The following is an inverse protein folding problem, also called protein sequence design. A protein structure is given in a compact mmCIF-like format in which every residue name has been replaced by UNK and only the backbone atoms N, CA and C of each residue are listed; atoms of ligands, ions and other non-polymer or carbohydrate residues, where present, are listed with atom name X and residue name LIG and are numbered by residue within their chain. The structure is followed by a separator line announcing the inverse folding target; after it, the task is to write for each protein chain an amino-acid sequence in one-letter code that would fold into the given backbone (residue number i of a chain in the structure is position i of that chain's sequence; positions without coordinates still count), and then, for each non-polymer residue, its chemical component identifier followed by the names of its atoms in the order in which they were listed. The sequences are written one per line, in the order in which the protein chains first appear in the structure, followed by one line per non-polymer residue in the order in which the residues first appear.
data_IF_240018272411
#
_entry.id   IF_240018272411
#
_cell.length_a   1.000
_cell.length_b   1.000
_cell.length_c   1.000
_cell.angle_alpha   90.00
_cell.angle_beta   90.00
_cell.angle_gamma   90.00
#
_symmetry.space_group_name_H-M   'P 1'
#
loop_
_entity.id
_entity.type
_entity.pdbx_description
1 polymer ?
#
# COMPACT_ATOMS: atom_id res chain seq x y z
N UNK A 1 18.20 -4.51 21.80
CA UNK A 1 18.60 -3.83 20.16
C UNK A 1 16.72 -3.64 19.76
N UNK A 2 16.07 -2.94 19.85
CA UNK A 2 14.83 -3.20 18.96
C UNK A 2 14.70 -2.38 17.84
N UNK A 3 15.14 -2.76 16.42
CA UNK A 3 15.71 -2.05 15.19
C UNK A 3 14.17 -1.26 15.03
N UNK A 4 14.39 0.07 14.99
CA UNK A 4 13.06 0.88 14.93
C UNK A 4 12.80 0.57 12.94
N UNK A 5 11.82 -0.75 12.82
CA UNK A 5 11.14 -0.46 11.62
C UNK A 5 10.53 1.05 11.39
N UNK A 6 11.02 1.52 10.37
CA UNK A 6 10.97 2.00 9.62
C UNK A 6 9.70 2.14 8.95
N UNK A 7 8.75 1.83 9.42
CA UNK A 7 6.99 1.32 8.80
C UNK A 7 6.19 2.61 8.80
N UNK A 8 5.23 2.85 7.66
CA UNK A 8 4.62 4.09 7.82
C UNK A 8 3.86 4.42 9.09
N UNK A 9 4.02 5.82 9.49
CA UNK A 9 3.35 6.03 10.91
C UNK A 9 1.64 5.87 11.04
N UNK A 10 1.15 5.08 11.82
CA UNK A 10 -0.42 4.76 11.22
C UNK A 10 -0.66 5.99 12.28
N UNK A 11 -1.66 6.30 12.22
CA UNK A 11 -3.03 6.88 13.05
C UNK A 11 -3.06 6.28 13.89
N UNK A 12 -3.15 6.59 14.93
CA UNK A 12 -3.70 6.27 16.28
C UNK A 12 -5.10 5.29 16.08
N UNK A 13 -4.84 4.27 16.49
CA UNK A 13 -6.37 3.03 16.53
C UNK A 13 -6.98 4.02 17.41
N UNK A 14 -6.77 4.33 19.07
CA UNK A 14 -7.91 4.83 19.62
C UNK A 14 -8.48 6.39 19.63
N UNK A 15 -8.07 6.69 18.40
CA UNK A 15 -8.42 7.80 17.86
C UNK A 15 -10.04 7.83 16.64
N UNK A 16 -10.53 8.16 17.14
CA UNK A 16 -12.28 7.95 16.87
C UNK A 16 -12.23 8.48 15.35
N UNK A 17 -11.48 9.86 15.66
CA UNK A 17 -11.27 10.75 14.23
C UNK A 17 -10.79 10.04 13.38
N UNK A 18 -9.68 9.78 13.74
CA UNK A 18 -8.21 9.31 12.07
C UNK A 18 -8.83 8.10 11.74
N UNK A 19 -10.11 7.28 12.11
CA UNK A 19 -10.44 6.54 11.15
C UNK A 19 -12.28 6.63 10.97
N UNK A 20 -12.57 7.88 11.01
CA UNK A 20 -13.89 8.09 10.59
C UNK A 20 -14.33 7.85 9.04
N UNK A 21 -12.86 7.57 7.99
CA UNK A 21 -13.89 7.11 6.55
C UNK A 21 -13.74 5.80 6.39
N UNK A 22 -13.50 4.74 7.75
CA UNK A 22 -13.55 3.10 7.46
C UNK A 22 -15.08 2.66 7.60
N UNK A 23 -16.05 4.14 8.43
CA UNK A 23 -17.60 3.55 8.37
C UNK A 23 -18.10 3.50 6.68
N UNK A 24 -17.18 3.84 5.83
CA UNK A 24 -17.79 4.31 4.29
C UNK A 24 -17.55 2.91 3.47
N UNK A 25 -16.57 2.19 4.32
CA UNK A 25 -15.55 1.54 3.40
C UNK A 25 -16.42 0.14 2.66
N UNK A 26 -16.46 -0.44 1.86
CA UNK A 26 -16.86 -1.31 1.90
C UNK A 26 -15.94 -2.33 1.31
N UNK A 27 -16.41 -3.81 1.67
CA UNK A 27 -15.44 -4.98 1.72
C UNK A 27 -14.32 -5.26 0.96
N UNK A 28 -14.14 -4.67 -0.14
CA UNK A 28 -12.75 -4.24 -0.71
C UNK A 28 -12.23 -3.15 -0.16
N UNK A 29 -12.78 -1.91 0.44
CA UNK A 29 -12.16 -1.05 1.19
C UNK A 29 -11.22 -1.56 2.48
N UNK A 30 -12.19 -2.66 3.28
CA UNK A 30 -11.89 -3.05 4.03
C UNK A 30 -10.41 -4.20 4.01
N UNK A 31 -10.38 -5.04 3.23
CA UNK A 31 -9.75 -6.26 2.03
C UNK A 31 -8.24 -5.00 2.10
N UNK A 32 -8.34 -4.04 1.54
CA UNK A 32 -7.10 -2.95 1.58
C UNK A 32 -6.04 -2.60 3.07
N UNK A 33 -7.71 -1.93 3.90
CA UNK A 33 -6.59 -2.00 5.08
C UNK A 33 -5.86 -2.65 5.67
N UNK A 34 -6.96 -3.49 5.87
CA UNK A 34 -6.12 -5.15 6.27
C UNK A 34 -4.46 -5.75 5.47
N UNK A 35 -4.64 -5.26 4.00
CA UNK A 35 -3.72 -5.89 3.09
C UNK A 35 -2.26 -4.91 3.53
N UNK A 36 -2.69 -3.45 3.51
CA UNK A 36 -1.63 -2.02 3.74
C UNK A 36 -0.88 -1.94 5.01
N UNK A 37 -1.44 -2.81 6.18
CA UNK A 37 -1.03 -3.14 7.51
C UNK A 37 -0.31 -4.18 7.81
N UNK A 38 -0.29 -4.73 6.82
CA UNK A 38 0.59 -6.68 7.04
C UNK A 38 2.26 -6.38 6.62
N UNK A 39 2.81 -6.23 7.31
CA UNK A 39 4.16 -6.49 7.50
C UNK A 39 5.19 -7.26 6.26
N UNK A 40 4.69 -8.70 5.70
CA UNK A 40 4.91 -9.02 4.77
C UNK A 40 4.74 -8.34 3.50
N UNK A 41 3.61 -7.76 3.02
CA UNK A 41 2.94 -6.92 2.33
C UNK A 41 4.09 -5.71 2.07
N UNK A 42 4.33 -5.24 3.50
CA UNK A 42 5.06 -3.74 3.37
C UNK A 42 6.52 -4.26 3.13
N UNK A 43 7.15 -5.58 3.42
CA UNK A 43 8.46 -5.60 2.62
C UNK A 43 8.69 -5.83 1.80
N UNK A 44 7.60 -6.37 0.51
CA UNK A 44 7.27 -6.63 -0.86
C UNK A 44 7.31 -6.06 -1.59
N UNK A 45 6.03 -4.69 -1.26
CA UNK A 45 6.09 -3.48 -1.52
C UNK A 45 7.24 -2.62 -1.88
N UNK A 46 7.81 -2.75 -0.67
CA UNK A 46 9.13 -2.17 -0.37
C UNK A 46 10.43 -2.12 -1.47
N UNK A 47 10.78 -3.59 -1.58
CA UNK A 47 10.92 -4.59 -2.65
C UNK A 47 11.12 -4.01 -4.24
N UNK A 48 9.85 -3.83 -4.49
CA UNK A 48 8.97 -3.45 -5.37
C UNK A 48 9.25 -1.91 -5.79
N UNK A 49 9.10 -0.84 -4.94
CA UNK A 49 9.33 0.60 -5.09
C UNK A 49 10.28 1.16 -4.97
N UNK A 50 11.28 0.33 -4.87
CA UNK A 50 13.20 0.54 -5.25
C UNK A 50 13.23 0.44 -6.25
N UNK A 51 12.59 -0.41 -7.16
CA UNK A 51 12.63 -1.08 -8.64
C UNK A 51 12.51 0.05 -9.34
N UNK A 52 11.03 0.86 -9.11
CA UNK A 52 10.26 1.29 -9.64
C UNK A 52 10.57 2.57 -9.70
N UNK A 53 10.83 3.85 -10.87
CA UNK A 53 10.76 5.13 -11.26
C UNK A 53 9.41 5.81 -11.02
N UNK A 54 9.12 6.62 -9.39
CA UNK A 54 8.06 6.79 -8.94
C UNK A 54 7.93 8.47 -9.83
N UNK A 55 7.50 8.80 -11.61
CA UNK A 55 7.16 9.65 -11.51
C UNK A 55 5.63 9.99 -11.10
N UNK A 56 5.22 11.11 -10.52
CA UNK A 56 4.41 11.84 -9.82
C UNK A 56 3.50 12.18 -11.34
N UNK A 57 2.48 11.40 -11.33
CA UNK A 57 1.58 12.50 -12.56
C UNK A 57 0.21 12.76 -11.34
N UNK A 58 0.13 14.37 -11.97
CA UNK A 58 -0.61 15.27 -10.53
C UNK A 58 -1.93 15.25 -10.56
N UNK A 59 -2.54 13.68 -11.51
CA UNK A 59 -4.19 13.48 -11.13
C UNK A 59 -4.55 12.22 -10.12
N UNK A 60 -3.55 11.43 -10.36
CA UNK A 60 -3.46 10.25 -9.02
C UNK A 60 -2.05 10.08 -8.70
N UNK A 61 -1.68 9.25 -8.03
CA UNK A 61 -0.72 8.65 -7.16
C UNK A 61 -0.49 7.22 -7.94
N UNK A 62 -0.35 7.41 -9.61
CA UNK A 62 -0.33 6.13 -10.46
C UNK A 62 1.15 5.75 -10.43
N UNK A 63 1.18 4.88 -10.03
CA UNK A 63 2.77 3.89 -10.16
C UNK A 63 2.71 3.02 -10.95
N UNK A 64 3.30 3.89 -12.28
CA UNK A 64 4.16 2.61 -13.01
C UNK A 64 5.00 1.84 -13.22
N UNK A 65 4.64 0.64 -12.68
CA UNK A 65 5.71 -0.26 -12.19
C UNK A 65 5.84 -0.99 -14.53
N UNK A 66 7.60 -1.40 -14.26
CA UNK A 66 8.03 -1.34 -15.01
C UNK A 66 7.90 -3.32 -15.11
N UNK A 67 7.12 -3.67 -15.61
CA UNK A 67 6.94 -5.57 -15.42
C UNK A 67 7.96 -6.14 -15.75
N UNK A 68 8.54 -6.22 -14.40
CA UNK A 68 9.49 -7.49 -14.50
C UNK A 68 10.23 -7.31 -12.78
N UNK A 69 10.00 -8.54 -12.15
CA UNK A 69 10.50 -9.16 -11.57
C UNK A 69 9.70 -8.70 -9.70
N UNK A 70 8.87 -8.13 -9.59
CA UNK A 70 8.36 -8.18 -8.51
C UNK A 70 6.54 -8.44 -8.32
N UNK A 71 6.43 -9.63 -7.95
CA UNK A 71 4.90 -10.25 -8.11
C UNK A 71 4.04 -10.09 -7.29
N UNK A 72 2.96 -8.88 -7.02
CA UNK A 72 2.48 -8.43 -6.07
C UNK A 72 1.10 -9.55 -5.85
N UNK A 73 0.69 -9.63 -7.04
CA UNK A 73 -0.38 -10.76 -7.43
C UNK A 73 -0.63 -11.88 -6.35
N UNK A 74 0.35 -12.50 -5.69
CA UNK A 74 0.50 -13.32 -4.06
C UNK A 74 -0.62 -12.76 -3.57
N UNK A 75 -0.36 -11.40 -3.27
CA UNK A 75 -1.21 -10.19 -1.98
C UNK A 75 -2.45 -10.43 -3.03
N UNK A 76 -3.65 -10.70 -4.18
CA UNK A 76 -4.71 -10.74 -4.62
C UNK A 76 -4.73 -8.77 -5.68
N UNK A 77 -3.59 -8.38 -5.37
CA UNK A 77 -3.33 -6.81 -6.19
C UNK A 77 -3.47 -7.20 -7.48
N UNK A 78 -4.05 -6.55 -8.36
CA UNK A 78 -3.99 -6.55 -9.89
C UNK A 78 -3.72 -5.02 -9.82
N UNK A 79 -2.46 -4.79 -10.88
CA UNK A 79 -2.69 -3.57 -11.06
C UNK A 79 -2.93 -3.14 -12.82
N UNK A 80 -3.85 -2.34 -12.33
CA UNK A 80 -4.79 -1.66 -13.75
C UNK A 80 -3.41 -0.64 -14.48
N UNK A 81 -2.89 -1.10 -15.89
CA UNK A 81 -2.22 0.05 -17.18
C UNK A 81 -3.72 0.70 -17.18
N UNK A 82 -2.59 1.69 -17.14
CA UNK A 82 -3.15 3.43 -17.57
C UNK A 82 -2.45 3.22 -19.19
N UNK A 83 -3.79 3.14 -19.80
CA UNK A 83 -3.57 3.59 -21.33
C UNK A 83 -2.85 5.04 -21.70
#
# INVERSE_FOLDING_TARGET
MSETSSGPVWPDWQDDHAYAYSLHLASRGWAWEFLRRNPGFQKDLSAVLRRVDLSQSGIADITRMRASGSDLSVWGILFCKLD
#
